data_IF_349807957486
#
_entry.id   IF_349807957486
#
_cell.length_a   1.000
_cell.length_b   1.000
_cell.length_c   1.000
_cell.angle_alpha   90.00
_cell.angle_beta   90.00
_cell.angle_gamma   90.00
#
_symmetry.space_group_name_H-M   'P 1'
#
loop_
_entity.id
_entity.type
_entity.pdbx_description
1 polymer ?
2 non-polymer ?
3 water ?
#
# COMPACT_ATOMS: atom_id res chain seq x y z
N UNK A 2 -0.62 10.31 -19.08
CA UNK A 2 -1.41 9.06 -19.26
C UNK A 2 -0.80 8.21 -20.37
N UNK A 3 -0.50 6.95 -20.07
CA UNK A 3 0.08 6.03 -21.06
C UNK A 3 -0.97 5.33 -21.92
N UNK A 4 -0.68 5.19 -23.21
CA UNK A 4 -1.49 4.32 -24.06
C UNK A 4 -1.22 2.87 -23.66
N UNK A 5 -2.08 1.96 -24.12
CA UNK A 5 -1.89 0.54 -23.82
C UNK A 5 -0.51 0.09 -24.30
N UNK A 6 -0.14 0.46 -25.52
CA UNK A 6 1.14 0.06 -26.09
C UNK A 6 2.31 0.66 -25.30
N UNK A 7 2.20 1.92 -24.91
CA UNK A 7 3.25 2.55 -24.14
C UNK A 7 3.45 1.88 -22.78
N UNK A 8 2.35 1.50 -22.15
CA UNK A 8 2.40 0.80 -20.88
C UNK A 8 3.17 -0.50 -21.06
N UNK A 9 2.87 -1.23 -22.12
CA UNK A 9 3.51 -2.53 -22.35
C UNK A 9 4.99 -2.34 -22.64
N UNK A 10 5.33 -1.31 -23.42
CA UNK A 10 6.75 -1.04 -23.71
C UNK A 10 7.49 -0.67 -22.43
N UNK A 11 6.90 0.20 -21.59
CA UNK A 11 7.57 0.58 -20.35
C UNK A 11 7.74 -0.61 -19.41
N UNK A 12 6.72 -1.45 -19.27
CA UNK A 12 6.87 -2.62 -18.45
C UNK A 12 7.95 -3.54 -18.95
N UNK A 13 8.04 -3.70 -20.27
CA UNK A 13 9.10 -4.51 -20.84
C UNK A 13 10.47 -3.95 -20.47
N UNK A 14 10.63 -2.64 -20.59
CA UNK A 14 11.91 -2.02 -20.26
C UNK A 14 12.26 -2.25 -18.78
N UNK A 15 11.30 -1.99 -17.90
CA UNK A 15 11.54 -2.16 -16.47
C UNK A 15 11.88 -3.61 -16.13
N UNK A 16 11.15 -4.54 -16.73
CA UNK A 16 11.39 -5.96 -16.45
C UNK A 16 12.73 -6.43 -17.02
N UNK A 17 13.10 -5.93 -18.19
CA UNK A 17 14.40 -6.24 -18.76
C UNK A 17 15.54 -5.75 -17.83
N UNK A 18 15.40 -4.55 -17.30
CA UNK A 18 16.39 -4.04 -16.34
C UNK A 18 16.46 -4.91 -15.09
N UNK A 19 15.30 -5.31 -14.59
CA UNK A 19 15.26 -6.17 -13.41
C UNK A 19 15.97 -7.50 -13.64
N UNK A 20 15.78 -8.06 -14.83
CA UNK A 20 16.33 -9.36 -15.16
C UNK A 20 17.81 -9.30 -15.49
N UNK A 21 18.20 -8.28 -16.24
CA UNK A 21 19.54 -8.20 -16.80
C UNK A 21 20.51 -7.28 -16.10
N UNK A 22 20.00 -6.24 -15.44
CA UNK A 22 20.88 -5.28 -14.78
C UNK A 22 21.41 -4.18 -15.67
N UNK A 23 20.77 -3.99 -16.83
CA UNK A 23 21.05 -2.86 -17.71
C UNK A 23 19.85 -2.75 -18.65
N UNK A 24 19.67 -1.59 -19.29
CA UNK A 24 18.53 -1.37 -20.16
C UNK A 24 18.60 -2.10 -21.52
N UNK A 25 17.42 -2.37 -22.12
CA UNK A 25 17.38 -2.97 -23.45
C UNK A 25 17.77 -1.96 -24.53
N UNK A 26 18.23 -2.47 -25.65
CA UNK A 26 18.49 -1.59 -26.80
C UNK A 26 17.19 -1.39 -27.58
N UNK A 27 17.20 -0.41 -28.46
CA UNK A 27 16.10 -0.23 -29.39
C UNK A 27 15.80 -1.51 -30.19
N UNK A 28 16.85 -2.19 -30.66
CA UNK A 28 16.66 -3.44 -31.41
C UNK A 28 15.95 -4.49 -30.56
N UNK A 29 16.29 -4.55 -29.27
CA UNK A 29 15.65 -5.53 -28.40
C UNK A 29 14.17 -5.24 -28.20
N UNK A 30 13.84 -3.97 -28.00
CA UNK A 30 12.44 -3.58 -27.90
C UNK A 30 11.69 -3.91 -29.20
N UNK A 31 12.36 -3.66 -30.34
CA UNK A 31 11.75 -3.92 -31.64
C UNK A 31 11.46 -5.41 -31.82
N UNK A 32 12.40 -6.25 -31.40
CA UNK A 32 12.21 -7.70 -31.43
C UNK A 32 11.01 -8.11 -30.58
N UNK A 33 10.96 -7.59 -29.35
CA UNK A 33 9.89 -7.94 -28.44
C UNK A 33 8.52 -7.60 -29.02
N UNK A 34 8.40 -6.41 -29.62
CA UNK A 34 7.10 -5.90 -30.06
C UNK A 34 6.79 -6.08 -31.54
N UNK A 35 7.71 -6.71 -32.27
CA UNK A 35 7.53 -7.04 -33.69
C UNK A 35 7.26 -5.77 -34.50
N UNK A 36 8.09 -4.77 -34.25
CA UNK A 36 8.02 -3.51 -34.94
C UNK A 36 9.42 -3.18 -35.42
N UNK A 37 9.53 -2.20 -36.29
CA UNK A 37 10.84 -1.76 -36.72
C UNK A 37 11.57 -1.06 -35.59
N UNK A 38 12.92 -1.06 -35.63
CA UNK A 38 13.65 -0.26 -34.65
C UNK A 38 13.20 1.20 -34.61
N UNK A 39 12.89 1.79 -35.77
CA UNK A 39 12.34 3.12 -35.82
C UNK A 39 11.04 3.24 -35.03
N UNK A 40 10.13 2.29 -35.21
CA UNK A 40 8.91 2.24 -34.41
C UNK A 40 9.17 2.13 -32.91
N UNK A 41 10.13 1.31 -32.51
CA UNK A 41 10.49 1.17 -31.09
C UNK A 41 11.05 2.46 -30.51
N UNK A 42 11.92 3.12 -31.27
CA UNK A 42 12.50 4.38 -30.83
C UNK A 42 11.39 5.42 -30.60
N UNK A 43 10.36 5.41 -31.46
CA UNK A 43 9.25 6.34 -31.32
C UNK A 43 8.54 6.17 -29.96
N UNK A 44 8.35 4.92 -29.51
CA UNK A 44 7.77 4.70 -28.18
C UNK A 44 8.68 5.22 -27.06
N UNK A 45 9.98 4.97 -27.18
CA UNK A 45 10.95 5.52 -26.22
C UNK A 45 10.86 7.03 -26.12
N UNK A 46 10.76 7.69 -27.27
CA UNK A 46 10.74 9.14 -27.31
C UNK A 46 9.47 9.63 -26.62
N UNK A 47 8.34 8.96 -26.85
CA UNK A 47 7.06 9.28 -26.19
C UNK A 47 7.09 9.08 -24.66
N UNK A 48 7.67 7.97 -24.20
CA UNK A 48 7.83 7.70 -22.78
C UNK A 48 8.68 8.78 -22.11
N UNK A 49 9.71 9.23 -22.82
CA UNK A 49 10.55 10.33 -22.35
C UNK A 49 9.75 11.64 -22.20
N UNK A 50 8.87 11.92 -23.17
CA UNK A 50 8.01 13.11 -23.15
C UNK A 50 7.08 13.18 -21.95
N UNK A 51 6.50 12.05 -21.61
CA UNK A 51 5.53 11.94 -20.53
C UNK A 51 6.22 11.78 -19.17
N UNK A 52 7.55 11.73 -19.19
CA UNK A 52 8.35 11.77 -17.96
C UNK A 52 8.63 10.44 -17.31
N UNK A 53 8.39 9.35 -18.02
CA UNK A 53 8.57 8.00 -17.45
C UNK A 53 9.99 7.47 -17.56
N UNK A 54 10.71 7.88 -18.60
CA UNK A 54 12.12 7.49 -18.75
C UNK A 54 12.97 8.73 -19.06
N UNK A 55 14.28 8.60 -18.85
CA UNK A 55 15.27 9.60 -19.22
C UNK A 55 16.27 8.91 -20.15
N UNK A 56 16.62 9.57 -21.25
CA UNK A 56 17.57 9.02 -22.21
C UNK A 56 18.75 9.96 -22.39
N UNK A 60 24.93 7.35 -25.77
CA UNK A 60 25.12 6.06 -26.41
C UNK A 60 23.89 5.15 -26.22
N UNK A 61 23.82 4.01 -26.95
CA UNK A 61 22.79 3.01 -26.71
C UNK A 61 22.67 2.57 -25.25
N UNK A 62 21.48 2.14 -24.88
CA UNK A 62 21.17 1.66 -23.52
C UNK A 62 21.33 2.76 -22.46
N UNK A 63 21.38 4.02 -22.90
CA UNK A 63 21.42 5.16 -21.98
C UNK A 63 20.00 5.49 -21.61
N UNK A 64 19.49 4.73 -20.64
CA UNK A 64 18.08 4.73 -20.35
C UNK A 64 17.91 4.54 -18.84
N UNK A 65 17.19 5.45 -18.22
CA UNK A 65 16.88 5.35 -16.79
C UNK A 65 15.39 5.51 -16.57
N UNK A 66 14.85 4.72 -15.64
CA UNK A 66 13.45 4.80 -15.30
C UNK A 66 13.25 5.97 -14.34
N UNK A 67 12.47 6.96 -14.78
CA UNK A 67 12.17 8.16 -13.97
C UNK A 67 10.86 8.05 -13.22
N UNK A 68 9.93 7.26 -13.77
CA UNK A 68 8.66 6.95 -13.10
C UNK A 68 8.30 5.50 -13.36
N UNK A 69 8.46 4.67 -12.34
CA UNK A 69 8.18 3.24 -12.45
C UNK A 69 6.68 2.94 -12.38
N UNK A 70 6.25 1.97 -13.19
CA UNK A 70 4.89 1.46 -13.13
C UNK A 70 4.86 -0.04 -12.80
N UNK A 71 6.00 -0.62 -12.47
CA UNK A 71 6.06 -2.05 -12.21
C UNK A 71 5.19 -2.46 -11.02
N UNK A 72 5.01 -1.56 -10.06
CA UNK A 72 4.25 -1.88 -8.85
C UNK A 72 2.80 -1.39 -8.90
N UNK A 73 2.38 -0.98 -10.09
CA UNK A 73 0.98 -0.66 -10.35
C UNK A 73 0.29 -1.96 -10.74
N UNK A 74 -0.47 -2.50 -9.79
CA UNK A 74 -1.03 -3.84 -9.92
C UNK A 74 -2.47 -3.78 -10.41
N UNK A 75 -2.81 -4.57 -11.45
CA UNK A 75 -4.18 -4.51 -11.97
C UNK A 75 -5.19 -5.04 -10.98
N UNK A 76 -6.26 -4.27 -10.80
CA UNK A 76 -7.41 -4.70 -10.03
C UNK A 76 -8.41 -5.30 -11.01
N UNK A 77 -8.66 -6.59 -10.85
CA UNK A 77 -9.56 -7.32 -11.73
C UNK A 77 -10.89 -7.50 -11.02
N UNK A 78 -11.98 -7.29 -11.75
CA UNK A 78 -13.31 -7.55 -11.19
C UNK A 78 -13.82 -8.89 -11.69
N UNK A 79 -14.61 -8.86 -12.74
CA UNK A 79 -15.18 -10.06 -13.30
C UNK A 79 -14.12 -10.87 -14.00
N UNK A 80 -14.25 -12.19 -13.89
CA UNK A 80 -13.45 -13.11 -14.67
C UNK A 80 -14.43 -14.13 -15.26
N UNK A 81 -14.33 -14.36 -16.56
CA UNK A 81 -15.21 -15.32 -17.26
C UNK A 81 -14.39 -16.45 -17.85
N UNK A 82 -15.04 -17.58 -18.12
CA UNK A 82 -14.38 -18.71 -18.78
C UNK A 82 -14.57 -18.60 -20.28
N UNK A 83 -13.47 -18.44 -21.01
CA UNK A 83 -13.51 -18.25 -22.46
C UNK A 83 -13.23 -19.51 -23.25
N UNK A 84 -12.63 -19.35 -24.42
CA UNK A 84 -12.23 -20.49 -25.26
C UNK A 84 -11.26 -21.36 -24.47
N UNK A 85 -11.50 -22.67 -24.47
CA UNK A 85 -10.65 -23.62 -23.75
C UNK A 85 -10.52 -23.21 -22.27
N UNK A 86 -11.56 -22.56 -21.75
CA UNK A 86 -11.60 -22.04 -20.37
C UNK A 86 -10.51 -21.03 -19.99
N UNK A 87 -9.91 -20.40 -21.00
CA UNK A 87 -9.03 -19.27 -20.75
C UNK A 87 -9.76 -18.24 -19.88
N UNK A 88 -9.06 -17.70 -18.89
CA UNK A 88 -9.66 -16.70 -18.02
C UNK A 88 -9.75 -15.36 -18.74
N UNK A 89 -10.97 -14.83 -18.87
CA UNK A 89 -11.19 -13.52 -19.48
C UNK A 89 -11.36 -12.55 -18.32
N UNK A 90 -10.39 -11.66 -18.14
CA UNK A 90 -10.35 -10.78 -16.99
C UNK A 90 -10.79 -9.38 -17.37
N UNK A 91 -11.62 -8.79 -16.51
CA UNK A 91 -12.15 -7.45 -16.75
C UNK A 91 -11.48 -6.49 -15.78
N UNK A 92 -10.49 -5.75 -16.30
CA UNK A 92 -9.69 -4.82 -15.54
C UNK A 92 -10.48 -3.60 -15.13
N UNK A 93 -10.37 -3.23 -13.87
CA UNK A 93 -11.04 -2.04 -13.36
C UNK A 93 -10.14 -0.87 -13.06
N UNK A 94 -8.90 -1.13 -12.69
CA UNK A 94 -7.99 -0.06 -12.27
C UNK A 94 -6.61 -0.64 -12.06
N UNK A 95 -5.64 0.22 -11.81
CA UNK A 95 -4.32 -0.18 -11.31
C UNK A 95 -4.11 0.48 -9.98
N UNK A 96 -3.63 -0.30 -9.00
CA UNK A 96 -3.35 0.19 -7.66
C UNK A 96 -1.86 -0.02 -7.35
N UNK A 97 -1.18 1.05 -6.90
CA UNK A 97 0.21 0.93 -6.48
C UNK A 97 0.34 0.17 -5.16
N UNK A 98 1.06 -0.94 -5.21
CA UNK A 98 1.25 -1.79 -4.03
C UNK A 98 2.71 -1.63 -3.55
N UNK A 99 2.90 -1.50 -2.21
CA UNK A 99 4.28 -1.33 -1.73
C UNK A 99 5.18 -2.50 -2.12
N UNK A 100 6.43 -2.17 -2.51
CA UNK A 100 7.38 -3.15 -3.03
C UNK A 100 7.60 -4.36 -2.11
N UNK A 101 7.65 -4.11 -0.81
CA UNK A 101 7.93 -5.16 0.17
C UNK A 101 6.84 -6.23 0.22
N UNK A 102 5.68 -5.95 -0.39
CA UNK A 102 4.58 -6.92 -0.41
C UNK A 102 4.56 -7.75 -1.71
N UNK A 103 5.44 -7.43 -2.65
CA UNK A 103 5.50 -8.06 -3.98
C UNK A 103 6.74 -8.92 -4.13
N UNK A 104 6.58 -10.12 -4.70
CA UNK A 104 7.75 -10.92 -5.01
C UNK A 104 8.24 -10.57 -6.39
N UNK A 105 9.53 -10.26 -6.48
CA UNK A 105 10.17 -10.24 -7.78
C UNK A 105 9.99 -11.63 -8.36
N UNK A 106 9.89 -11.68 -9.68
CA UNK A 106 9.80 -12.95 -10.34
C UNK A 106 8.40 -13.44 -10.62
N UNK A 107 7.37 -12.77 -10.07
CA UNK A 107 5.98 -13.09 -10.41
C UNK A 107 5.21 -11.86 -10.87
N UNK A 108 4.16 -12.10 -11.66
CA UNK A 108 3.14 -11.09 -11.92
C UNK A 108 2.08 -11.21 -10.84
N UNK A 109 1.33 -10.14 -10.64
CA UNK A 109 0.30 -10.10 -9.61
C UNK A 109 -0.95 -9.40 -10.11
N UNK A 110 -2.08 -9.71 -9.47
CA UNK A 110 -3.30 -8.94 -9.67
C UNK A 110 -4.01 -8.81 -8.33
N UNK A 111 -4.99 -7.91 -8.26
CA UNK A 111 -5.80 -7.75 -7.04
C UNK A 111 -7.22 -8.18 -7.35
N UNK A 112 -7.89 -8.72 -6.33
CA UNK A 112 -9.32 -9.00 -6.39
C UNK A 112 -9.97 -8.46 -5.15
N UNK A 113 -11.20 -7.97 -5.27
CA UNK A 113 -11.98 -7.56 -4.11
C UNK A 113 -12.70 -8.78 -3.57
N UNK A 114 -12.52 -9.03 -2.27
CA UNK A 114 -13.17 -10.14 -1.63
C UNK A 114 -14.67 -9.91 -1.49
N UNK A 115 -15.45 -10.92 -1.88
CA UNK A 115 -16.91 -10.88 -1.77
C UNK A 115 -17.33 -11.92 -0.77
N UNK A 116 -17.95 -11.49 0.32
CA UNK A 116 -18.47 -12.42 1.31
C UNK A 116 -17.48 -12.91 2.34
N UNK A 117 -17.89 -13.96 3.06
CA UNK A 117 -17.21 -14.43 4.27
C UNK A 117 -16.51 -15.78 4.11
N UNK A 118 -16.30 -16.24 2.89
CA UNK A 118 -15.70 -17.57 2.70
C UNK A 118 -14.32 -17.76 3.34
N UNK A 119 -13.60 -16.67 3.60
CA UNK A 119 -12.25 -16.77 4.14
C UNK A 119 -12.06 -16.06 5.49
N UNK A 120 -13.17 -15.84 6.19
CA UNK A 120 -13.16 -15.06 7.41
C UNK A 120 -12.26 -15.65 8.53
N UNK A 121 -12.16 -16.98 8.59
CA UNK A 121 -11.32 -17.62 9.60
C UNK A 121 -9.83 -17.51 9.31
N UNK A 122 -9.49 -17.09 8.09
CA UNK A 122 -8.12 -16.70 7.74
C UNK A 122 -7.98 -15.18 7.82
N UNK A 123 -8.99 -14.54 8.41
CA UNK A 123 -8.93 -13.10 8.67
C UNK A 123 -8.89 -12.28 7.36
N UNK A 124 -9.61 -12.82 6.37
CA UNK A 124 -9.81 -12.18 5.07
C UNK A 124 -11.30 -11.87 4.98
N UNK A 125 -11.62 -10.59 4.84
CA UNK A 125 -12.97 -10.10 5.05
C UNK A 125 -13.61 -9.56 3.77
N UNK A 126 -14.94 -9.61 3.72
CA UNK A 126 -15.66 -8.95 2.64
C UNK A 126 -15.15 -7.52 2.48
N UNK A 127 -14.88 -7.13 1.23
CA UNK A 127 -14.40 -5.79 0.91
C UNK A 127 -12.89 -5.65 0.93
N UNK A 128 -12.16 -6.63 1.48
CA UNK A 128 -10.70 -6.59 1.41
C UNK A 128 -10.27 -6.67 -0.05
N UNK A 129 -9.06 -6.20 -0.31
CA UNK A 129 -8.37 -6.60 -1.53
C UNK A 129 -7.43 -7.73 -1.18
N UNK A 130 -7.40 -8.76 -2.02
CA UNK A 130 -6.33 -9.74 -1.92
C UNK A 130 -5.39 -9.54 -3.09
N UNK A 131 -4.10 -9.62 -2.76
CA UNK A 131 -3.01 -9.58 -3.74
C UNK A 131 -2.76 -11.02 -4.14
N UNK A 132 -2.92 -11.30 -5.44
CA UNK A 132 -2.79 -12.64 -5.97
C UNK A 132 -1.54 -12.70 -6.86
N UNK A 133 -0.61 -13.57 -6.51
CA UNK A 133 0.52 -13.84 -7.35
C UNK A 133 0.11 -14.86 -8.41
N UNK A 134 0.36 -14.55 -9.68
CA UNK A 134 -0.09 -15.43 -10.76
C UNK A 134 0.74 -16.69 -10.80
N UNK A 135 0.04 -17.82 -10.74
CA UNK A 135 0.64 -19.14 -10.85
C UNK A 135 -0.52 -20.10 -11.12
N UNK A 136 -0.24 -21.19 -11.85
CA UNK A 136 -1.29 -22.13 -12.21
C UNK A 136 -1.13 -23.45 -11.47
N UNK A 137 -0.31 -23.41 -10.41
CA UNK A 137 -0.05 -24.56 -9.54
C UNK A 137 -0.30 -24.11 -8.11
N UNK A 138 -0.43 -25.05 -7.20
CA UNK A 138 -0.59 -24.75 -5.77
C UNK A 138 -0.16 -25.93 -4.94
N UNK A 139 0.22 -25.64 -3.70
CA UNK A 139 0.53 -26.66 -2.70
C UNK A 139 -0.65 -26.79 -1.74
N UNK A 140 -0.82 -27.97 -1.17
CA UNK A 140 -1.93 -28.18 -0.24
C UNK A 140 -1.85 -27.17 0.89
N UNK A 141 -2.98 -26.53 1.19
CA UNK A 141 -3.03 -25.53 2.24
C UNK A 141 -2.91 -24.10 1.73
N UNK A 142 -2.48 -23.93 0.47
CA UNK A 142 -2.35 -22.59 -0.10
C UNK A 142 -3.71 -21.93 -0.23
N UNK A 143 -3.77 -20.62 0.04
CA UNK A 143 -4.99 -19.88 -0.26
C UNK A 143 -4.90 -19.45 -1.71
N UNK A 144 -5.85 -19.91 -2.52
CA UNK A 144 -5.81 -19.65 -3.97
C UNK A 144 -7.02 -18.87 -4.44
N UNK A 145 -6.84 -18.20 -5.57
CA UNK A 145 -7.96 -17.77 -6.39
C UNK A 145 -8.11 -18.81 -7.49
N UNK A 146 -9.30 -19.40 -7.58
CA UNK A 146 -9.55 -20.51 -8.52
C UNK A 146 -10.85 -20.24 -9.28
N UNK A 147 -10.92 -20.78 -10.49
CA UNK A 147 -12.17 -20.73 -11.24
C UNK A 147 -12.62 -22.14 -11.56
N UNK A 148 -13.89 -22.41 -11.28
CA UNK A 148 -14.49 -23.69 -11.67
C UNK A 148 -15.94 -23.41 -11.97
N UNK A 149 -16.44 -24.01 -13.06
CA UNK A 149 -17.83 -23.84 -13.51
C UNK A 149 -18.19 -22.36 -13.55
N UNK A 150 -17.25 -21.57 -14.05
CA UNK A 150 -17.46 -20.14 -14.27
C UNK A 150 -17.65 -19.33 -13.00
N UNK A 151 -17.22 -19.88 -11.86
CA UNK A 151 -17.28 -19.18 -10.59
C UNK A 151 -15.87 -18.97 -10.08
N UNK A 152 -15.55 -17.73 -9.72
CA UNK A 152 -14.24 -17.41 -9.12
C UNK A 152 -14.40 -17.44 -7.63
N UNK A 153 -13.56 -18.18 -6.94
CA UNK A 153 -13.62 -18.18 -5.49
C UNK A 153 -12.23 -18.15 -4.88
N UNK A 154 -12.20 -17.77 -3.62
CA UNK A 154 -10.99 -17.88 -2.80
C UNK A 154 -11.24 -19.03 -1.87
N UNK A 155 -10.25 -19.89 -1.74
CA UNK A 155 -10.36 -21.07 -0.92
C UNK A 155 -8.99 -21.59 -0.62
N UNK A 156 -8.88 -22.42 0.39
CA UNK A 156 -7.68 -23.21 0.59
C UNK A 156 -7.71 -24.43 -0.34
N UNK A 157 -6.60 -24.67 -1.03
CA UNK A 157 -6.50 -25.70 -2.05
C UNK A 157 -5.93 -26.98 -1.47
N UNK A 158 -6.60 -28.10 -1.75
CA UNK A 158 -6.06 -29.42 -1.42
C UNK A 158 -6.29 -30.34 -2.60
N UNK A 159 -5.25 -31.09 -2.95
CA UNK A 159 -5.45 -32.16 -3.92
C UNK A 159 -5.07 -33.49 -3.33
N UNK A 160 -5.95 -34.46 -3.51
CA UNK A 160 -5.67 -35.86 -3.18
C UNK A 160 -6.07 -36.71 -4.36
N UNK A 161 -5.09 -37.35 -4.98
CA UNK A 161 -5.32 -38.14 -6.19
C UNK A 161 -5.91 -37.27 -7.29
N UNK A 162 -7.04 -37.72 -7.83
CA UNK A 162 -7.71 -37.06 -8.95
C UNK A 162 -8.72 -35.98 -8.52
N UNK A 163 -8.73 -35.63 -7.24
CA UNK A 163 -9.76 -34.75 -6.69
C UNK A 163 -9.15 -33.53 -6.02
N UNK A 164 -9.65 -32.37 -6.41
CA UNK A 164 -9.28 -31.12 -5.74
C UNK A 164 -10.41 -30.70 -4.81
N UNK A 165 -10.03 -30.33 -3.59
CA UNK A 165 -10.93 -29.72 -2.61
C UNK A 165 -10.65 -28.23 -2.57
N UNK A 166 -11.71 -27.44 -2.69
CA UNK A 166 -11.66 -26.00 -2.41
C UNK A 166 -12.34 -25.80 -1.06
N UNK A 167 -11.52 -25.57 -0.04
CA UNK A 167 -12.00 -25.52 1.34
C UNK A 167 -12.14 -24.07 1.82
N UNK A 168 -13.36 -23.67 2.22
CA UNK A 168 -13.49 -22.33 2.80
C UNK A 168 -12.85 -22.27 4.19
N UNK A 169 -12.67 -21.05 4.68
CA UNK A 169 -12.23 -20.86 6.06
C UNK A 169 -13.40 -20.18 6.76
N UNK A 170 -14.45 -20.97 6.99
CA UNK A 170 -15.70 -20.51 7.57
C UNK A 170 -16.51 -21.73 7.96
N UNK A 171 -16.78 -21.86 9.26
CA UNK A 171 -17.50 -23.00 9.83
C UNK A 171 -18.97 -23.09 9.39
N UNK A 172 -19.49 -22.02 8.81
CA UNK A 172 -20.86 -22.03 8.30
C UNK A 172 -20.92 -22.53 6.85
N UNK A 173 -19.76 -22.83 6.26
CA UNK A 173 -19.72 -23.20 4.85
C UNK A 173 -19.12 -24.57 4.68
N UNK A 174 -19.40 -25.20 3.55
CA UNK A 174 -18.85 -26.52 3.31
C UNK A 174 -17.84 -26.52 2.15
N UNK A 175 -16.94 -27.49 2.19
CA UNK A 175 -15.99 -27.68 1.10
C UNK A 175 -16.67 -28.17 -0.14
N UNK A 176 -16.04 -27.85 -1.28
CA UNK A 176 -16.46 -28.32 -2.58
C UNK A 176 -15.33 -29.15 -3.18
N UNK A 177 -15.70 -30.21 -3.90
CA UNK A 177 -14.75 -31.16 -4.44
C UNK A 177 -15.00 -31.35 -5.92
N UNK A 178 -13.92 -31.44 -6.69
CA UNK A 178 -14.01 -31.50 -8.15
C UNK A 178 -12.97 -32.43 -8.71
N UNK A 179 -13.30 -33.08 -9.83
CA UNK A 179 -12.26 -33.70 -10.63
C UNK A 179 -11.20 -32.62 -10.88
N UNK A 180 -9.93 -32.98 -10.65
CA UNK A 180 -8.87 -31.98 -10.50
C UNK A 180 -8.78 -30.97 -11.63
N UNK A 181 -8.80 -31.45 -12.86
CA UNK A 181 -8.56 -30.57 -14.00
C UNK A 181 -9.70 -29.57 -14.25
N UNK A 182 -10.86 -29.78 -13.60
CA UNK A 182 -11.93 -28.79 -13.71
C UNK A 182 -11.59 -27.47 -13.02
N UNK A 183 -10.60 -27.48 -12.12
CA UNK A 183 -10.28 -26.32 -11.30
C UNK A 183 -9.09 -25.61 -11.92
N UNK A 184 -9.30 -24.38 -12.34
CA UNK A 184 -8.23 -23.56 -12.88
C UNK A 184 -7.69 -22.71 -11.74
N UNK A 185 -6.40 -22.87 -11.45
CA UNK A 185 -5.76 -22.03 -10.42
C UNK A 185 -5.33 -20.74 -11.10
N UNK A 186 -5.85 -19.61 -10.61
CA UNK A 186 -5.45 -18.29 -11.13
C UNK A 186 -4.20 -17.75 -10.42
N UNK A 187 -4.07 -18.07 -9.15
CA UNK A 187 -2.86 -17.71 -8.43
C UNK A 187 -3.00 -17.94 -6.95
N UNK A 188 -1.98 -17.53 -6.21
CA UNK A 188 -1.96 -17.71 -4.76
C UNK A 188 -2.10 -16.37 -4.06
N UNK A 189 -2.92 -16.32 -3.03
CA UNK A 189 -3.09 -15.09 -2.24
C UNK A 189 -1.83 -14.87 -1.41
N UNK A 190 -1.17 -13.72 -1.62
CA UNK A 190 0.06 -13.40 -0.92
C UNK A 190 0.02 -12.07 -0.15
N UNK A 191 -1.12 -11.39 -0.19
CA UNK A 191 -1.27 -10.17 0.60
C UNK A 191 -2.73 -9.84 0.77
N UNK A 192 -3.03 -9.08 1.81
CA UNK A 192 -4.39 -8.65 2.10
C UNK A 192 -4.31 -7.17 2.46
N UNK A 193 -5.19 -6.37 1.86
CA UNK A 193 -5.20 -4.92 2.10
C UNK A 193 -6.62 -4.49 2.38
N UNK A 194 -6.82 -3.91 3.55
CA UNK A 194 -8.16 -3.55 4.03
C UNK A 194 -8.25 -2.08 4.37
N UNK A 195 -9.30 -1.43 3.88
CA UNK A 195 -9.60 -0.06 4.26
C UNK A 195 -10.69 -0.14 5.29
N UNK A 196 -10.47 0.53 6.44
CA UNK A 196 -11.51 0.61 7.46
C UNK A 196 -12.14 1.98 7.35
N UNK B 2 17.04 10.86 0.37
CA UNK B 2 16.10 10.42 1.44
C UNK B 2 15.60 11.61 2.23
N UNK B 3 14.60 11.40 3.09
CA UNK B 3 13.94 12.48 3.85
C UNK B 3 13.95 12.23 5.33
N UNK B 4 14.03 13.30 6.11
CA UNK B 4 13.68 13.24 7.52
C UNK B 4 12.17 13.44 7.66
N UNK B 5 11.65 13.10 8.83
CA UNK B 5 10.24 13.34 9.12
C UNK B 5 9.88 14.82 9.02
N UNK B 6 10.73 15.69 9.54
CA UNK B 6 10.46 17.13 9.42
C UNK B 6 10.37 17.51 7.94
N UNK B 7 11.29 17.02 7.13
CA UNK B 7 11.25 17.34 5.71
C UNK B 7 10.02 16.83 4.98
N UNK B 8 9.62 15.59 5.29
CA UNK B 8 8.39 15.05 4.71
C UNK B 8 7.20 15.94 5.08
N UNK B 9 7.15 16.36 6.34
CA UNK B 9 6.00 17.12 6.81
C UNK B 9 6.03 18.53 6.19
N UNK B 10 7.22 19.11 5.99
CA UNK B 10 7.36 20.37 5.22
C UNK B 10 6.79 20.23 3.82
N UNK B 11 7.12 19.13 3.14
CA UNK B 11 6.61 18.93 1.79
C UNK B 11 5.11 18.77 1.77
N UNK B 12 4.54 18.06 2.74
CA UNK B 12 3.08 17.94 2.83
C UNK B 12 2.42 19.28 3.04
N UNK B 13 3.01 20.09 3.91
CA UNK B 13 2.51 21.43 4.17
C UNK B 13 2.55 22.29 2.90
N UNK B 14 3.69 22.30 2.20
CA UNK B 14 3.80 23.05 0.95
C UNK B 14 2.73 22.64 -0.05
N UNK B 15 2.52 21.34 -0.20
CA UNK B 15 1.60 20.86 -1.21
C UNK B 15 0.16 21.27 -0.88
N UNK B 16 -0.21 21.09 0.38
CA UNK B 16 -1.57 21.44 0.84
C UNK B 16 -1.79 22.95 0.78
N UNK B 17 -0.78 23.72 1.17
CA UNK B 17 -0.86 25.18 1.14
C UNK B 17 -1.11 25.68 -0.28
N UNK B 18 -0.34 25.17 -1.24
CA UNK B 18 -0.56 25.54 -2.64
C UNK B 18 -1.97 25.17 -3.12
N UNK B 19 -2.43 23.98 -2.76
CA UNK B 19 -3.78 23.57 -3.15
C UNK B 19 -4.84 24.52 -2.61
N UNK B 20 -4.72 24.89 -1.34
CA UNK B 20 -5.71 25.73 -0.69
C UNK B 20 -5.66 27.18 -1.14
N UNK B 21 -4.45 27.68 -1.36
CA UNK B 21 -4.24 29.12 -1.53
C UNK B 21 -3.89 29.57 -2.91
N UNK B 22 -3.36 28.66 -3.74
CA UNK B 22 -3.02 29.00 -5.12
C UNK B 22 -1.68 29.70 -5.27
N UNK B 23 -0.91 29.71 -4.19
CA UNK B 23 0.44 30.24 -4.18
C UNK B 23 1.18 29.50 -3.06
N UNK B 24 2.53 29.43 -3.14
CA UNK B 24 3.26 28.69 -2.11
C UNK B 24 3.54 29.47 -0.82
N UNK B 25 3.76 28.79 0.30
CA UNK B 25 4.09 29.47 1.56
C UNK B 25 5.52 30.01 1.50
N UNK B 26 5.75 31.11 2.21
CA UNK B 26 7.10 31.67 2.38
C UNK B 26 7.94 30.84 3.36
N UNK B 27 9.23 31.16 3.42
CA UNK B 27 10.17 30.59 4.39
C UNK B 27 9.69 30.77 5.83
N UNK B 28 9.24 31.99 6.16
CA UNK B 28 8.76 32.26 7.52
C UNK B 28 7.41 31.61 7.82
N UNK B 29 6.55 31.48 6.80
CA UNK B 29 5.31 30.75 7.01
C UNK B 29 5.61 29.29 7.35
N UNK B 30 6.59 28.70 6.64
CA UNK B 30 6.99 27.32 6.90
C UNK B 30 7.61 27.18 8.29
N UNK B 31 8.48 28.13 8.65
CA UNK B 31 9.11 28.14 9.96
C UNK B 31 8.11 28.20 11.12
N UNK B 32 7.14 29.11 11.04
CA UNK B 32 6.15 29.21 12.10
C UNK B 32 5.25 27.98 12.19
N UNK B 33 4.92 27.40 11.03
CA UNK B 33 4.09 26.21 10.97
C UNK B 33 4.71 25.09 11.80
N UNK B 34 6.03 24.98 11.73
CA UNK B 34 6.75 23.85 12.34
C UNK B 34 7.57 24.18 13.59
N UNK B 35 7.48 25.43 14.04
CA UNK B 35 8.24 25.91 15.21
C UNK B 35 9.75 25.67 15.02
N UNK B 36 10.23 25.95 13.82
CA UNK B 36 11.66 25.94 13.53
C UNK B 36 12.07 27.35 13.14
N UNK B 37 13.37 27.57 13.01
CA UNK B 37 13.88 28.89 12.69
C UNK B 37 13.69 29.18 11.21
N UNK B 38 13.50 30.46 10.86
CA UNK B 38 13.49 30.81 9.43
C UNK B 38 14.71 30.27 8.64
N UNK B 39 15.90 30.34 9.23
CA UNK B 39 17.08 29.83 8.55
C UNK B 39 16.99 28.32 8.33
N UNK B 40 16.51 27.62 9.35
CA UNK B 40 16.27 26.17 9.25
C UNK B 40 15.31 25.84 8.13
N UNK B 41 14.21 26.58 8.03
CA UNK B 41 13.26 26.36 6.95
C UNK B 41 13.88 26.53 5.55
N UNK B 42 14.69 27.56 5.38
CA UNK B 42 15.37 27.80 4.13
C UNK B 42 16.34 26.67 3.76
N UNK B 43 17.11 26.21 4.75
CA UNK B 43 18.05 25.10 4.52
C UNK B 43 17.29 23.84 4.04
N UNK B 44 16.11 23.62 4.59
CA UNK B 44 15.27 22.53 4.09
C UNK B 44 14.85 22.71 2.65
N UNK B 45 14.44 23.93 2.28
CA UNK B 45 14.03 24.13 0.89
C UNK B 45 15.19 23.85 -0.07
N UNK B 46 16.38 24.29 0.32
CA UNK B 46 17.55 24.03 -0.50
C UNK B 46 17.80 22.52 -0.67
N UNK B 47 17.72 21.79 0.43
CA UNK B 47 17.92 20.34 0.41
C UNK B 47 16.88 19.60 -0.41
N UNK B 48 15.62 20.00 -0.25
CA UNK B 48 14.53 19.31 -0.92
C UNK B 48 14.52 19.58 -2.40
N UNK B 49 15.01 20.75 -2.79
CA UNK B 49 15.16 21.04 -4.22
C UNK B 49 16.28 20.17 -4.80
N UNK B 50 17.38 20.06 -4.06
CA UNK B 50 18.48 19.22 -4.49
C UNK B 50 18.03 17.76 -4.65
N UNK B 51 17.12 17.32 -3.78
CA UNK B 51 16.55 15.97 -3.83
C UNK B 51 15.46 15.77 -4.88
N UNK B 52 15.02 16.86 -5.51
CA UNK B 52 14.05 16.78 -6.61
C UNK B 52 12.58 16.78 -6.20
N UNK B 53 12.31 17.06 -4.93
CA UNK B 53 10.91 17.07 -4.47
C UNK B 53 10.19 18.37 -4.77
N UNK B 54 10.96 19.46 -4.86
CA UNK B 54 10.42 20.79 -5.16
C UNK B 54 11.31 21.48 -6.18
N UNK B 55 10.75 22.53 -6.78
CA UNK B 55 11.47 23.42 -7.68
C UNK B 55 11.20 24.85 -7.22
N UNK B 56 12.22 25.69 -7.26
CA UNK B 56 12.05 27.12 -7.05
C UNK B 56 12.81 27.87 -8.14
N UNK B 57 12.11 28.11 -9.25
CA UNK B 57 12.71 28.77 -10.41
C UNK B 57 13.37 30.08 -9.99
N UNK B 58 14.66 30.21 -10.34
CA UNK B 58 15.46 31.41 -10.03
C UNK B 58 15.58 31.69 -8.53
N UNK B 59 15.32 30.66 -7.72
CA UNK B 59 15.37 30.76 -6.26
C UNK B 59 14.37 31.73 -5.67
N UNK B 60 13.28 31.96 -6.38
CA UNK B 60 12.27 32.92 -5.96
C UNK B 60 11.14 32.25 -5.19
N UNK B 61 10.88 32.72 -3.96
CA UNK B 61 9.88 32.08 -3.09
C UNK B 61 8.52 31.85 -3.73
N UNK B 62 8.02 32.82 -4.49
CA UNK B 62 6.70 32.69 -5.10
C UNK B 62 6.61 31.61 -6.19
N UNK B 63 7.77 31.10 -6.62
CA UNK B 63 7.84 30.05 -7.64
C UNK B 63 7.88 28.64 -7.04
N UNK B 64 7.96 28.56 -5.72
CA UNK B 64 8.03 27.27 -5.02
C UNK B 64 6.88 26.37 -5.47
N UNK B 65 7.22 25.20 -6.00
CA UNK B 65 6.20 24.23 -6.41
C UNK B 65 6.66 22.82 -6.13
N UNK B 66 5.68 21.91 -6.06
CA UNK B 66 5.97 20.51 -5.85
C UNK B 66 6.32 19.85 -7.18
N UNK B 67 7.49 19.19 -7.26
CA UNK B 67 7.87 18.43 -8.46
C UNK B 67 7.63 16.93 -8.32
N UNK B 68 7.72 16.42 -7.09
CA UNK B 68 7.45 15.01 -6.79
C UNK B 68 6.72 14.96 -5.45
N UNK B 69 5.42 14.69 -5.51
CA UNK B 69 4.63 14.63 -4.28
C UNK B 69 5.06 13.48 -3.40
N UNK B 70 5.05 13.71 -2.09
CA UNK B 70 5.32 12.61 -1.16
C UNK B 70 4.07 12.17 -0.41
N UNK B 71 2.89 12.47 -0.96
CA UNK B 71 1.64 12.13 -0.27
C UNK B 71 1.39 10.64 0.01
N UNK B 72 2.06 9.78 -0.73
CA UNK B 72 1.92 8.34 -0.53
C UNK B 72 2.93 7.78 0.44
N UNK B 73 3.89 8.61 0.88
CA UNK B 73 5.01 8.05 1.62
C UNK B 73 4.71 8.07 3.10
N UNK B 74 4.50 6.90 3.68
CA UNK B 74 4.03 6.82 5.07
C UNK B 74 5.10 6.25 5.99
N UNK B 75 5.40 6.94 7.11
CA UNK B 75 6.43 6.42 8.00
C UNK B 75 5.95 5.17 8.74
N UNK B 76 6.79 4.14 8.72
CA UNK B 76 6.65 3.01 9.61
C UNK B 76 7.40 3.37 10.88
N UNK B 77 6.69 3.44 12.00
CA UNK B 77 7.25 3.80 13.27
C UNK B 77 7.57 2.53 13.99
N UNK B 78 8.85 2.37 14.31
CA UNK B 78 9.32 1.12 14.91
C UNK B 78 9.15 1.01 16.40
N UNK B 79 9.09 2.15 17.06
CA UNK B 79 9.06 2.19 18.52
C UNK B 79 8.39 3.48 18.96
N UNK B 80 7.47 3.37 19.92
CA UNK B 80 6.93 4.53 20.59
C UNK B 80 7.03 4.21 22.07
N UNK B 81 7.75 5.06 22.79
CA UNK B 81 8.03 4.80 24.19
C UNK B 81 7.73 6.02 25.04
N UNK B 82 7.58 5.78 26.34
CA UNK B 82 7.30 6.82 27.31
C UNK B 82 8.43 7.83 27.39
N UNK B 83 8.09 9.12 27.28
CA UNK B 83 9.04 10.20 27.47
C UNK B 83 8.91 10.81 28.87
N UNK B 84 9.64 11.90 29.09
CA UNK B 84 9.64 12.58 30.39
C UNK B 84 8.89 13.88 30.22
N UNK B 85 9.37 14.75 29.34
CA UNK B 85 8.69 15.99 29.05
C UNK B 85 7.55 15.78 28.06
N UNK B 86 7.71 14.73 27.24
CA UNK B 86 6.72 14.31 26.27
C UNK B 86 6.08 13.03 26.77
N UNK B 87 4.80 12.84 26.47
CA UNK B 87 4.15 11.57 26.77
C UNK B 87 4.77 10.42 25.97
N UNK B 88 5.03 10.67 24.69
CA UNK B 88 5.53 9.64 23.78
C UNK B 88 6.71 10.13 22.95
N UNK B 89 7.65 9.22 22.69
CA UNK B 89 8.80 9.46 21.81
C UNK B 89 8.74 8.41 20.70
N UNK B 90 8.84 8.84 19.45
CA UNK B 90 8.70 7.95 18.26
C UNK B 90 9.99 7.81 17.48
N UNK B 91 10.23 6.59 17.03
CA UNK B 91 11.40 6.28 16.23
C UNK B 91 10.97 5.77 14.86
N UNK B 92 11.50 6.43 13.82
CA UNK B 92 11.22 6.08 12.44
C UNK B 92 12.03 4.85 12.04
N UNK B 93 11.37 3.85 11.47
CA UNK B 93 12.02 2.63 10.99
C UNK B 93 12.24 2.66 9.49
N UNK B 94 11.21 3.05 8.73
CA UNK B 94 11.28 3.09 7.26
C UNK B 94 10.09 3.86 6.73
N UNK B 95 10.03 4.02 5.41
CA UNK B 95 8.85 4.53 4.73
C UNK B 95 8.24 3.44 3.85
N UNK B 96 6.92 3.40 3.81
CA UNK B 96 6.17 2.48 2.96
C UNK B 96 5.21 3.31 2.09
N UNK B 97 5.16 3.00 0.79
CA UNK B 97 4.25 3.70 -0.13
C UNK B 97 2.83 3.11 -0.05
N UNK B 98 1.87 3.95 0.29
CA UNK B 98 0.48 3.56 0.47
C UNK B 98 -0.39 4.39 -0.52
N UNK B 99 -1.35 3.75 -1.24
CA UNK B 99 -2.26 4.55 -2.11
C UNK B 99 -3.08 5.59 -1.37
N UNK B 100 -3.35 6.75 -2.00
CA UNK B 100 -4.09 7.84 -1.36
C UNK B 100 -5.52 7.39 -1.06
N UNK B 101 -5.99 6.35 -1.74
CA UNK B 101 -7.35 5.84 -1.48
C UNK B 101 -7.52 5.35 -0.05
N UNK B 102 -6.42 4.89 0.57
CA UNK B 102 -6.45 4.48 1.97
C UNK B 102 -6.24 5.64 2.93
N UNK B 103 -5.82 6.80 2.42
CA UNK B 103 -5.44 7.93 3.26
C UNK B 103 -6.58 8.93 3.38
N UNK B 104 -6.70 9.59 4.53
CA UNK B 104 -7.65 10.68 4.68
C UNK B 104 -7.00 12.03 4.34
N UNK B 105 -7.64 12.76 3.43
CA UNK B 105 -7.19 14.11 3.11
C UNK B 105 -7.18 14.97 4.35
N UNK B 106 -6.14 15.78 4.48
CA UNK B 106 -6.02 16.69 5.60
C UNK B 106 -5.41 16.10 6.85
N UNK B 107 -5.05 14.81 6.83
CA UNK B 107 -4.40 14.19 7.97
C UNK B 107 -3.05 13.65 7.59
N UNK B 108 -2.22 13.45 8.61
CA UNK B 108 -1.01 12.64 8.45
C UNK B 108 -1.29 11.25 9.02
N UNK B 109 -0.41 10.30 8.69
CA UNK B 109 -0.63 8.89 9.02
C UNK B 109 0.72 8.27 9.33
N UNK B 110 0.68 7.16 10.04
CA UNK B 110 1.87 6.36 10.25
C UNK B 110 1.48 4.89 10.26
N UNK B 111 2.48 4.02 10.17
CA UNK B 111 2.24 2.57 10.22
C UNK B 111 2.87 2.02 11.48
N UNK B 112 2.24 1.00 12.04
CA UNK B 112 2.79 0.24 13.17
C UNK B 112 2.69 -1.23 12.85
N UNK B 113 3.71 -1.97 13.25
CA UNK B 113 3.65 -3.42 13.14
C UNK B 113 2.90 -3.99 14.34
N UNK B 114 1.91 -4.82 14.08
CA UNK B 114 1.07 -5.43 15.12
C UNK B 114 1.87 -6.54 15.80
N UNK B 115 1.85 -6.54 17.14
CA UNK B 115 2.54 -7.55 17.93
C UNK B 115 1.49 -8.23 18.77
N UNK B 116 1.28 -9.52 18.50
CA UNK B 116 0.35 -10.34 19.28
C UNK B 116 -1.07 -10.41 18.79
N UNK B 117 -1.94 -10.95 19.65
CA UNK B 117 -3.28 -11.39 19.28
C UNK B 117 -4.40 -10.49 19.79
N UNK B 118 -4.04 -9.30 20.29
CA UNK B 118 -5.04 -8.47 20.96
C UNK B 118 -6.18 -8.01 20.04
N UNK B 119 -5.97 -8.03 18.73
CA UNK B 119 -7.01 -7.56 17.82
C UNK B 119 -7.50 -8.63 16.84
N UNK B 120 -7.29 -9.88 17.20
CA UNK B 120 -7.56 -10.99 16.29
C UNK B 120 -9.03 -11.10 15.87
N UNK B 121 -9.96 -10.74 16.77
CA UNK B 121 -11.38 -10.82 16.43
C UNK B 121 -11.87 -9.74 15.49
N UNK B 122 -11.03 -8.72 15.29
CA UNK B 122 -11.24 -7.75 14.22
C UNK B 122 -10.37 -8.11 13.02
N UNK B 123 -9.82 -9.34 13.02
CA UNK B 123 -9.09 -9.85 11.83
C UNK B 123 -7.84 -9.06 11.56
N UNK B 124 -7.21 -8.61 12.66
CA UNK B 124 -5.93 -7.93 12.63
C UNK B 124 -4.96 -8.85 13.36
N UNK B 125 -3.93 -9.28 12.65
CA UNK B 125 -3.06 -10.37 13.07
C UNK B 125 -1.65 -9.92 13.41
N UNK B 126 -1.02 -10.69 14.29
CA UNK B 126 0.39 -10.51 14.54
C UNK B 126 1.15 -10.40 13.21
N UNK B 127 1.99 -9.38 13.10
CA UNK B 127 2.79 -9.14 11.91
C UNK B 127 2.16 -8.26 10.87
N UNK B 128 0.86 -7.99 10.99
CA UNK B 128 0.21 -7.03 10.08
C UNK B 128 0.81 -5.64 10.29
N UNK B 129 0.69 -4.79 9.28
CA UNK B 129 0.85 -3.36 9.51
C UNK B 129 -0.53 -2.74 9.67
N UNK B 130 -0.68 -1.90 10.68
CA UNK B 130 -1.87 -1.07 10.73
C UNK B 130 -1.50 0.34 10.31
N UNK B 131 -2.37 0.90 9.47
CA UNK B 131 -2.26 2.30 9.05
C UNK B 131 -3.06 3.11 10.04
N UNK B 132 -2.37 4.02 10.71
CA UNK B 132 -2.96 4.84 11.75
C UNK B 132 -3.06 6.28 11.27
N UNK B 133 -4.28 6.81 11.29
CA UNK B 133 -4.51 8.21 10.98
C UNK B 133 -4.26 9.03 12.24
N UNK B 134 -3.34 10.00 12.17
CA UNK B 134 -2.98 10.76 13.37
C UNK B 134 -4.14 11.66 13.78
N UNK B 135 -4.58 11.46 15.01
CA UNK B 135 -5.65 12.25 15.62
C UNK B 135 -5.58 11.98 17.10
N UNK B 136 -5.98 12.96 17.91
CA UNK B 136 -5.86 12.85 19.37
C UNK B 136 -7.22 12.71 20.01
N UNK B 137 -8.20 12.29 19.22
CA UNK B 137 -9.54 12.00 19.75
C UNK B 137 -9.99 10.68 19.17
N UNK B 138 -11.02 10.09 19.77
CA UNK B 138 -11.60 8.87 19.22
C UNK B 138 -13.09 8.82 19.48
N UNK B 139 -13.77 7.97 18.71
CA UNK B 139 -15.19 7.73 18.84
C UNK B 139 -15.41 6.30 19.29
N UNK B 140 -16.53 6.06 19.98
CA UNK B 140 -16.84 4.72 20.44
C UNK B 140 -16.78 3.71 19.29
N UNK B 141 -16.07 2.62 19.55
CA UNK B 141 -15.96 1.54 18.58
C UNK B 141 -14.79 1.69 17.60
N UNK B 142 -14.11 2.84 17.63
CA UNK B 142 -12.90 2.99 16.81
C UNK B 142 -11.83 2.05 17.30
N UNK B 143 -11.05 1.51 16.38
CA UNK B 143 -9.79 0.85 16.74
C UNK B 143 -8.74 1.94 16.81
N UNK B 144 -8.08 2.04 17.96
CA UNK B 144 -7.10 3.10 18.18
C UNK B 144 -5.74 2.56 18.55
N UNK B 145 -4.71 3.36 18.27
CA UNK B 145 -3.41 3.23 18.91
C UNK B 145 -3.41 4.25 20.04
N UNK B 146 -3.22 3.77 21.27
CA UNK B 146 -3.31 4.60 22.44
C UNK B 146 -2.08 4.39 23.31
N UNK B 147 -1.70 5.43 24.04
CA UNK B 147 -0.68 5.29 25.06
C UNK B 147 -1.30 5.57 26.40
N UNK B 148 -1.15 4.58 27.29
CA UNK B 148 -1.63 4.67 28.66
C UNK B 148 -0.58 4.00 29.54
N UNK B 149 -0.27 4.66 30.65
CA UNK B 149 0.74 4.17 31.60
C UNK B 149 2.07 3.85 30.89
N UNK B 150 2.41 4.67 29.91
CA UNK B 150 3.69 4.58 29.20
C UNK B 150 3.76 3.53 28.10
N UNK B 151 2.67 2.80 27.92
CA UNK B 151 2.62 1.66 27.04
C UNK B 151 1.65 1.91 25.91
N UNK B 152 2.04 1.47 24.71
CA UNK B 152 1.20 1.62 23.53
C UNK B 152 0.43 0.34 23.27
N UNK B 153 -0.87 0.47 23.07
CA UNK B 153 -1.68 -0.69 22.70
C UNK B 153 -2.61 -0.35 21.55
N UNK B 154 -3.05 -1.39 20.86
CA UNK B 154 -4.14 -1.30 19.91
C UNK B 154 -5.37 -1.88 20.60
N UNK B 155 -6.49 -1.18 20.51
CA UNK B 155 -7.70 -1.63 21.20
C UNK B 155 -8.88 -0.91 20.57
N UNK B 156 -10.08 -1.44 20.81
CA UNK B 156 -11.30 -0.67 20.55
C UNK B 156 -11.52 0.30 21.70
N UNK B 157 -11.86 1.52 21.33
CA UNK B 157 -12.01 2.63 22.28
C UNK B 157 -13.48 2.82 22.62
N UNK B 158 -13.79 2.94 23.92
CA UNK B 158 -15.12 3.39 24.37
C UNK B 158 -14.92 4.42 25.45
N UNK B 159 -15.72 5.47 25.43
CA UNK B 159 -15.72 6.41 26.55
C UNK B 159 -17.11 6.60 27.11
N UNK B 160 -17.20 6.51 28.43
CA UNK B 160 -18.44 6.79 29.16
C UNK B 160 -18.06 7.77 30.25
N UNK B 161 -18.16 9.06 29.93
CA UNK B 161 -17.83 10.13 30.86
C UNK B 161 -16.39 10.12 31.36
N UNK B 162 -16.22 9.89 32.65
CA UNK B 162 -14.91 9.98 33.27
C UNK B 162 -13.97 8.80 32.98
N UNK B 163 -14.50 7.78 32.32
CA UNK B 163 -13.79 6.51 32.14
C UNK B 163 -13.70 6.08 30.68
N UNK B 164 -12.49 5.73 30.26
CA UNK B 164 -12.25 5.16 28.92
C UNK B 164 -11.97 3.67 29.08
N UNK B 165 -12.59 2.88 28.22
CA UNK B 165 -12.30 1.45 28.10
C UNK B 165 -11.49 1.21 26.84
N UNK B 166 -10.38 0.51 27.00
CA UNK B 166 -9.61 0.00 25.86
C UNK B 166 -9.88 -1.50 25.84
N UNK B 167 -10.71 -1.90 24.88
CA UNK B 167 -11.20 -3.27 24.79
C UNK B 167 -10.43 -4.02 23.72
N UNK B 168 -9.72 -5.11 24.11
CA UNK B 168 -9.10 -5.93 23.06
C UNK B 168 -10.19 -6.65 22.26
N UNK B 169 -9.95 -6.86 20.97
CA UNK B 169 -10.81 -7.73 20.18
C UNK B 169 -10.29 -9.16 20.33
N UNK B 170 -10.44 -9.66 21.55
CA UNK B 170 -9.96 -10.96 21.92
C UNK B 170 -10.65 -11.25 23.26
N UNK B 171 -11.62 -12.16 23.22
CA UNK B 171 -12.43 -12.57 24.38
C UNK B 171 -11.56 -12.93 25.59
N UNK B 172 -10.41 -13.53 25.32
CA UNK B 172 -9.51 -14.06 26.34
C UNK B 172 -8.58 -13.03 26.97
N UNK B 173 -8.69 -11.77 26.53
CA UNK B 173 -7.90 -10.68 27.09
C UNK B 173 -8.80 -9.65 27.75
N UNK B 174 -8.30 -9.05 28.83
CA UNK B 174 -9.11 -8.17 29.64
C UNK B 174 -9.25 -6.76 29.06
N UNK B 175 -10.47 -6.23 29.10
CA UNK B 175 -10.64 -4.81 28.89
C UNK B 175 -9.90 -4.05 29.98
N UNK B 176 -9.34 -2.91 29.62
CA UNK B 176 -8.64 -2.06 30.57
C UNK B 176 -9.42 -0.77 30.65
N UNK B 177 -9.61 -0.29 31.87
CA UNK B 177 -10.39 0.91 32.13
C UNK B 177 -9.48 1.93 32.79
N UNK B 178 -9.58 3.17 32.31
CA UNK B 178 -8.73 4.27 32.78
C UNK B 178 -9.52 5.53 32.96
N UNK B 179 -9.07 6.38 33.87
CA UNK B 179 -9.56 7.75 33.89
C UNK B 179 -9.32 8.33 32.49
N UNK B 180 -10.35 8.93 31.91
CA UNK B 180 -10.32 9.36 30.50
C UNK B 180 -9.11 10.26 30.18
N UNK B 181 -8.76 11.13 31.10
CA UNK B 181 -7.67 12.08 30.86
C UNK B 181 -6.29 11.42 30.77
N UNK B 182 -6.19 10.16 31.17
CA UNK B 182 -4.92 9.44 31.16
C UNK B 182 -4.66 8.75 29.84
N UNK B 183 -5.67 8.68 28.98
CA UNK B 183 -5.55 7.96 27.71
C UNK B 183 -5.15 8.92 26.59
N UNK B 184 -3.94 8.71 26.08
CA UNK B 184 -3.45 9.50 24.95
C UNK B 184 -3.74 8.76 23.66
N UNK B 185 -4.65 9.29 22.84
CA UNK B 185 -4.91 8.67 21.54
C UNK B 185 -3.84 9.13 20.56
N UNK B 186 -3.14 8.16 19.99
CA UNK B 186 -2.12 8.44 18.94
C UNK B 186 -2.77 8.53 17.56
N UNK B 187 -3.82 7.75 17.35
CA UNK B 187 -4.63 7.85 16.14
C UNK B 187 -5.60 6.70 16.00
N UNK B 188 -6.33 6.72 14.90
CA UNK B 188 -7.34 5.72 14.58
C UNK B 188 -6.79 4.79 13.53
N UNK B 189 -6.96 3.48 13.73
CA UNK B 189 -6.58 2.52 12.69
C UNK B 189 -7.56 2.61 11.53
N UNK B 190 -7.03 2.88 10.35
CA UNK B 190 -7.88 3.09 9.16
C UNK B 190 -7.52 2.13 8.03
N UNK B 191 -6.51 1.28 8.24
CA UNK B 191 -6.17 0.28 7.23
C UNK B 191 -5.35 -0.82 7.83
N UNK B 192 -5.35 -1.97 7.15
CA UNK B 192 -4.62 -3.14 7.59
C UNK B 192 -3.93 -3.71 6.37
N UNK B 193 -2.63 -3.91 6.48
CA UNK B 193 -1.82 -4.45 5.38
C UNK B 193 -1.13 -5.72 5.87
N UNK B 194 -1.32 -6.82 5.15
CA UNK B 194 -0.74 -8.09 5.55
C UNK B 194 0.00 -8.72 4.40
N UNK B 195 1.24 -9.10 4.68
CA UNK B 195 2.00 -9.90 3.74
C UNK B 195 1.90 -11.34 4.19
N UNK B 196 1.53 -12.24 3.29
CA UNK B 196 1.45 -13.64 3.67
C UNK B 196 2.79 -14.37 3.44
X LIG C 1 3.80 15.55 22.81
X LIG C 1 5.06 15.81 23.37
X LIG C 1 3.18 14.44 23.62
X LIG C 1 3.32 14.69 25.01
X LIG C 1 3.77 13.07 23.26
X LIG C 1 5.16 13.16 23.03
#
# INVERSE_FOLDING_TARGET
MDLTERQRKVLLFIEEFIEKNGYPPSVREIARRFRITPRGALLHLIALEKKGYIERKNGKPRALRISKSIRNKIPLIGEIRAGEKREAIEYLEDYIEIPESFLSSGYDHFLLKVKGESMIEEHICDGDLVLVRRQDWAQNGDIVAAMVDGEVTLAKFYQRGDTVELRPANREMSSMFFRAEKVKILGKVVGVFRKL
MDLTERQRKVLLFIEEFIEKNGYPPSVREIARRFRITPRGALLHLIALEKKGYIERKNGKPRALRISKSIRNKIPLIGEIRAGEKREAIEYLEDYIEIPESFLSSGYDHFLLKVKGESMIEEHICDGDLVLVRRQDWAQNGDIVAAMVDGEVTLAKFYQRGDTVELRPANREMSSMFFRAEKVKILGKVVGVFRKL
GOL C1 O1 C2 O2 C3 O3
#
